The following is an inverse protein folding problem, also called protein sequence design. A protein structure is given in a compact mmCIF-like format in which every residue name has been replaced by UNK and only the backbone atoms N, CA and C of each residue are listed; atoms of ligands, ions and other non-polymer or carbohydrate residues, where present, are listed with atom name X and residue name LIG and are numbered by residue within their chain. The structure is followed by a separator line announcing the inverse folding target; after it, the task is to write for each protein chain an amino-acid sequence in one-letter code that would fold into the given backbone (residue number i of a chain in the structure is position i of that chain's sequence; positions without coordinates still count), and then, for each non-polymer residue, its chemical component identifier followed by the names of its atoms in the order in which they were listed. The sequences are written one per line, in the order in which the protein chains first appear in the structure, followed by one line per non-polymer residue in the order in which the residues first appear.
data_IF_040750543299
#
_entry.id   IF_040750543299
#
_cell.length_a   1.000
_cell.length_b   1.000
_cell.length_c   1.000
_cell.angle_alpha   90.00
_cell.angle_beta   90.00
_cell.angle_gamma   90.00
#
_symmetry.space_group_name_H-M   'P 1'
#
loop_
_entity.id
_entity.type
_entity.pdbx_description
1 polymer ?
#
# COMPACT_ATOMS: atom_id res chain seq x y z
N UNK A 1 48.70 -15.17 50.95
CA UNK A 1 49.63 -14.29 50.21
C UNK A 1 49.40 -14.47 48.88
N UNK A 2 48.43 -13.28 48.45
CA UNK A 2 48.70 -13.06 47.07
C UNK A 2 47.85 -14.38 45.91
N UNK A 3 47.31 -14.19 45.26
CA UNK A 3 47.17 -13.20 43.73
C UNK A 3 45.63 -13.34 43.43
N UNK A 4 45.10 -11.96 43.73
CA UNK A 4 43.95 -11.47 42.83
C UNK A 4 42.56 -12.40 41.88
N UNK A 5 41.84 -12.07 42.53
CA UNK A 5 40.52 -11.21 41.67
C UNK A 5 40.79 -10.26 40.81
N UNK A 6 40.99 -10.17 39.82
CA UNK A 6 40.87 -9.26 38.66
C UNK A 6 40.53 -10.08 37.42
N UNK A 7 39.50 -9.69 36.39
CA UNK A 7 39.52 -10.08 35.17
C UNK A 7 38.85 -11.64 34.59
N UNK A 8 37.56 -11.35 35.48
CA UNK A 8 36.20 -12.30 34.93
C UNK A 8 34.99 -11.50 34.65
N UNK A 9 35.53 -10.35 34.17
CA UNK A 9 34.48 -9.28 33.74
C UNK A 9 34.97 -8.65 32.97
N UNK A 10 34.77 -9.70 31.56
CA UNK A 10 35.28 -9.40 30.34
C UNK A 10 35.19 -9.91 29.44
N UNK A 11 34.50 -10.23 28.09
CA UNK A 11 34.27 -11.82 27.29
C UNK A 11 32.75 -12.28 27.75
N UNK A 12 31.90 -11.86 27.27
CA UNK A 12 30.56 -12.10 27.04
C UNK A 12 29.58 -11.74 26.48
N UNK A 13 29.99 -10.47 26.33
CA UNK A 13 29.12 -9.47 25.72
C UNK A 13 29.15 -8.98 24.15
N UNK A 14 29.35 -9.97 23.36
CA UNK A 14 29.55 -9.97 22.10
C UNK A 14 29.04 -11.05 21.27
N UNK A 15 27.82 -11.43 21.50
CA UNK A 15 26.92 -12.70 20.73
C UNK A 15 25.54 -11.92 21.34
N UNK A 16 25.02 -10.98 21.40
CA UNK A 16 23.47 -10.35 21.35
C UNK A 16 23.19 -10.01 20.07
N UNK A 17 24.25 -9.54 19.06
CA UNK A 17 24.12 -8.23 18.00
C UNK A 17 23.64 -8.85 16.54
N UNK A 18 23.55 -10.27 16.37
CA UNK A 18 23.24 -10.91 15.12
C UNK A 18 21.70 -11.47 15.33
N UNK A 19 21.00 -11.18 16.08
CA UNK A 19 19.27 -11.88 16.27
C UNK A 19 18.53 -10.64 16.04
N UNK A 20 19.25 -9.23 15.81
CA UNK A 20 18.20 -8.49 15.51
C UNK A 20 18.04 -7.85 14.31
N UNK A 21 18.77 -8.51 13.31
CA UNK A 21 19.13 -8.26 11.86
C UNK A 21 18.02 -8.66 11.60
N UNK A 22 16.72 -9.58 12.16
CA UNK A 22 15.71 -10.45 11.40
C UNK A 22 14.10 -9.41 11.60
N UNK A 23 14.15 -8.17 11.86
CA UNK A 23 13.08 -7.23 12.21
C UNK A 23 12.79 -6.10 11.21
N UNK A 24 12.50 -6.41 9.98
CA UNK A 24 12.45 -5.24 9.09
C UNK A 24 11.46 -5.83 7.86
N UNK A 25 11.42 -6.77 7.87
CA UNK A 25 10.25 -7.34 6.66
C UNK A 25 9.09 -7.75 6.87
N UNK A 26 8.14 -7.02 6.65
CA UNK A 26 6.61 -6.85 7.32
C UNK A 26 6.43 -8.48 6.73
N UNK A 27 6.48 -9.09 7.35
CA UNK A 27 5.73 -10.66 7.39
C UNK A 27 4.59 -10.77 6.38
N UNK A 28 4.18 -10.54 5.12
CA UNK A 28 3.38 -10.90 4.47
C UNK A 28 3.16 -12.24 4.67
N UNK A 29 1.42 -12.60 4.72
CA UNK A 29 1.09 -13.81 5.01
C UNK A 29 0.97 -14.66 3.20
N UNK A 30 1.95 -15.07 3.53
CA UNK A 30 1.62 -15.65 2.04
C UNK A 30 0.44 -16.51 0.88
N UNK A 31 -0.41 -16.99 2.03
CA UNK A 31 -1.39 -17.15 1.79
C UNK A 31 -2.71 -16.24 1.09
N UNK A 32 -2.71 -14.93 1.57
CA UNK A 32 -3.47 -13.82 1.72
C UNK A 32 -2.70 -13.17 0.08
N UNK A 33 -1.29 -13.34 -0.17
CA UNK A 33 -0.54 -12.44 -1.37
C UNK A 33 -0.75 -13.56 -2.54
N UNK A 34 -0.97 -14.83 -2.00
CA UNK A 34 -1.27 -15.61 -3.02
C UNK A 34 -2.75 -15.74 -3.37
N UNK A 35 -3.47 -15.25 -2.22
CA UNK A 35 -4.63 -14.91 -3.14
C UNK A 35 -5.05 -13.84 -4.02
N UNK A 36 -4.66 -12.83 -3.23
CA UNK A 36 -4.84 -11.12 -4.26
C UNK A 36 -4.01 -11.30 -5.08
N UNK A 37 -3.23 -11.67 -5.28
CA UNK A 37 -2.33 -11.24 -6.95
C UNK A 37 -3.02 -12.26 -7.92
N UNK A 38 -2.83 -10.65 -9.24
CA UNK A 38 -2.99 -10.97 -9.95
C UNK A 38 -4.75 -10.69 -10.02
N UNK A 39 -5.08 -10.28 -9.26
CA UNK A 39 -6.81 -9.86 -9.18
C UNK A 39 -6.99 -8.68 -8.81
N UNK A 40 -8.35 -8.03 -9.13
CA UNK A 40 -9.09 -6.89 -8.31
C UNK A 40 -9.14 -7.14 -7.32
N UNK A 41 -8.99 -6.41 -6.11
CA UNK A 41 -9.54 -6.88 -4.92
C UNK A 41 -10.64 -5.68 -4.51
N UNK A 42 -11.79 -5.53 -3.81
CA UNK A 42 -12.33 -4.41 -3.51
C UNK A 42 -11.98 -4.15 -2.17
N UNK A 43 -11.57 -2.76 -1.79
CA UNK A 43 -10.80 -2.25 -1.21
C UNK A 43 -11.33 -0.69 -0.64
N UNK A 44 -11.21 -0.40 1.01
CA UNK A 44 -12.09 0.97 1.37
C UNK A 44 -10.18 1.77 1.48
N UNK A 45 -10.85 3.23 1.24
CA UNK A 45 -9.56 3.88 1.08
C UNK A 45 -9.67 4.50 2.70
N UNK A 46 -8.16 3.89 3.35
CA UNK A 46 -8.03 4.14 4.81
C UNK A 46 -7.88 5.48 5.05
N UNK A 47 -6.76 6.07 3.70
CA UNK A 47 -6.21 7.60 4.22
C UNK A 47 -6.61 7.99 2.68
N UNK A 48 -7.83 8.99 2.81
CA UNK A 48 -7.81 9.86 1.42
C UNK A 48 -6.61 10.61 0.56
N UNK A 49 -7.16 11.19 -0.31
CA UNK A 49 -6.15 12.15 -1.13
C UNK A 49 -6.09 13.59 -0.55
N UNK A 50 -5.17 14.44 -0.46
CA UNK A 50 -4.70 15.43 -0.41
C UNK A 50 -4.90 16.42 -1.59
N UNK A 51 -5.56 17.80 -1.54
CA UNK A 51 -6.07 18.82 -2.33
C UNK A 51 -4.57 19.27 -2.62
N UNK A 52 -3.43 19.44 -2.07
CA UNK A 52 -2.99 20.37 -2.28
C UNK A 52 -1.42 19.71 -2.04
N UNK A 53 -1.44 18.51 -1.93
CA UNK A 53 0.27 17.95 -1.74
C UNK A 53 -0.12 16.33 -1.85
N UNK A 54 0.93 15.87 -2.64
CA UNK A 54 1.27 14.47 -2.80
C UNK A 54 0.83 13.81 -1.73
N UNK A 55 0.38 12.45 -1.54
CA UNK A 55 0.63 11.46 -0.36
C UNK A 55 2.31 10.34 -0.63
N UNK A 56 2.39 10.20 0.15
CA UNK A 56 3.88 10.22 0.26
C UNK A 56 4.37 9.28 1.68
N UNK A 57 4.35 8.14 1.63
CA UNK A 57 4.49 7.28 2.77
C UNK A 57 6.14 7.36 3.34
N UNK A 58 6.98 8.32 3.04
CA UNK A 58 8.10 8.85 3.73
C UNK A 58 8.36 10.59 3.29
N UNK A 59 8.74 10.59 3.83
CA UNK A 59 9.86 11.99 3.49
C UNK A 59 11.00 11.57 2.75
N UNK A 60 11.53 12.50 1.72
CA UNK A 60 12.63 12.09 1.12
C UNK A 60 13.94 11.54 1.56
N UNK A 61 14.22 11.40 2.91
CA UNK A 61 15.58 10.67 3.22
C UNK A 61 15.29 9.59 4.20
N UNK A 62 13.74 9.18 4.18
CA UNK A 62 13.81 7.47 4.20
C UNK A 62 13.22 6.71 3.55
N UNK A 63 13.20 7.46 2.25
CA UNK A 63 12.98 6.59 1.08
C UNK A 63 13.99 6.29 -0.21
N UNK A 64 15.09 6.89 -0.05
CA UNK A 64 16.18 6.56 -0.83
C UNK A 64 16.70 4.89 -0.69
N UNK A 65 16.14 4.25 0.80
CA UNK A 65 16.48 3.13 0.99
C UNK A 65 15.22 1.96 0.93
N UNK A 66 14.58 2.51 0.44
CA UNK A 66 13.30 1.52 -0.28
C UNK A 66 13.34 1.13 -1.63
N UNK A 67 14.52 0.33 -2.60
CA UNK A 67 14.37 0.31 -3.72
C UNK A 67 13.07 0.53 -4.82
N UNK A 68 11.94 0.69 -4.15
CA UNK A 68 10.79 0.44 -4.87
C UNK A 68 10.46 2.08 -4.85
N UNK A 69 11.28 3.38 -4.35
CA UNK A 69 10.69 4.57 -3.97
C UNK A 69 11.48 5.61 -4.80
N UNK A 70 10.86 6.39 -5.35
CA UNK A 70 11.99 7.41 -5.93
C UNK A 70 11.32 9.38 -6.02
N UNK A 71 12.19 10.22 -6.47
CA UNK A 71 11.49 11.62 -7.17
C UNK A 71 10.49 11.27 -7.72
N UNK A 72 10.29 10.35 -8.99
CA UNK A 72 9.18 10.38 -10.18
C UNK A 72 7.82 10.00 -9.26
N UNK A 73 8.11 9.05 -7.89
CA UNK A 73 6.68 8.56 -7.64
C UNK A 73 5.92 9.68 -6.86
N UNK A 74 6.98 10.41 -6.18
CA UNK A 74 6.06 11.83 -6.01
C UNK A 74 4.97 12.62 -6.75
N UNK A 75 5.08 12.56 -8.17
CA UNK A 75 4.28 13.16 -9.04
C UNK A 75 3.03 12.79 -9.06
N UNK A 76 2.58 11.38 -8.81
CA UNK A 76 1.53 10.83 -9.22
C UNK A 76 0.63 10.66 -7.68
N UNK A 77 -0.84 10.25 -8.47
CA UNK A 77 -2.15 10.17 -7.10
C UNK A 77 -1.37 9.26 -6.51
N UNK A 78 -1.31 8.88 -4.92
CA UNK A 78 -1.19 6.96 -4.44
C UNK A 78 -2.16 7.55 -3.36
N UNK A 79 -2.77 6.53 -2.80
CA UNK A 79 -3.54 6.29 -1.82
C UNK A 79 -3.03 4.81 -0.95
N UNK A 80 -3.86 4.98 -0.10
CA UNK A 80 -3.43 3.69 1.09
C UNK A 80 -4.77 2.83 0.81
N UNK A 81 -5.34 2.29 0.60
CA UNK A 81 -6.64 1.28 0.16
C UNK A 81 -6.41 -0.11 1.31
N UNK A 82 -7.30 -0.41 2.09
CA UNK A 82 -7.27 -1.93 2.64
C UNK A 82 -8.92 -2.69 2.36
N UNK A 83 -8.11 -4.19 2.41
CA UNK A 83 -9.59 -5.06 2.46
C UNK A 83 -9.23 -5.99 3.68
N UNK A 84 -10.44 -6.00 4.25
CA UNK A 84 -10.32 -7.07 5.29
C UNK A 84 -11.00 -8.06 4.46
N UNK A 85 -9.92 -9.31 4.80
CA UNK A 85 -10.46 -10.57 3.91
C UNK A 85 -11.24 -11.32 4.54
N UNK A 86 -11.64 -12.49 4.16
CA UNK A 86 -12.82 -13.20 4.73
C UNK A 86 -12.52 -14.39 5.57
N UNK A 87 -13.64 -14.60 6.55
CA UNK A 87 -13.11 -15.17 7.76
C UNK A 87 -12.42 -16.57 8.27
N UNK A 88 -11.86 -17.40 6.74
CA UNK A 88 -11.11 -18.36 6.84
C UNK A 88 -9.54 -17.99 6.68
N UNK A 89 -9.50 -16.77 6.00
CA UNK A 89 -7.54 -16.57 6.28
C UNK A 89 -7.54 -15.03 7.30
N UNK A 90 -8.15 -14.48 7.99
CA UNK A 90 -8.08 -13.81 8.61
C UNK A 90 -6.81 -12.51 8.72
N UNK A 91 -7.09 -11.39 7.48
CA UNK A 91 -6.15 -10.99 6.93
C UNK A 91 -6.47 -9.82 6.68
N UNK A 92 -5.78 -8.50 6.72
CA UNK A 92 -5.87 -7.22 6.24
C UNK A 92 -4.71 -6.69 5.20
N UNK A 93 -5.46 -6.76 4.06
CA UNK A 93 -4.35 -6.44 2.77
C UNK A 93 -4.17 -5.09 2.50
N UNK A 94 -3.39 -4.71 2.94
CA UNK A 94 -3.06 -3.06 2.97
C UNK A 94 -1.77 -2.75 1.54
N UNK A 95 -2.56 -2.26 0.63
CA UNK A 95 -1.82 -1.96 -0.70
C UNK A 95 -1.88 -0.66 -1.07
N UNK A 96 -0.37 0.06 -0.93
CA UNK A 96 -0.55 1.32 -1.65
C UNK A 96 -0.69 1.45 -2.99
N UNK A 97 -1.45 2.09 -3.49
CA UNK A 97 -2.06 2.24 -4.96
C UNK A 97 -2.19 3.33 -5.51
N UNK A 98 -1.35 3.47 -6.87
CA UNK A 98 -1.54 4.62 -7.56
C UNK A 98 -2.87 4.65 -8.28
N UNK A 99 -3.23 6.11 -8.29
CA UNK A 99 -4.68 6.26 -8.77
C UNK A 99 -4.70 6.85 -10.22
N UNK A 100 -5.10 5.87 -10.82
CA UNK A 100 -5.70 5.64 -13.00
C UNK A 100 -6.17 7.25 -12.99
N UNK A 101 -5.85 7.81 -13.95
CA UNK A 101 -6.39 8.82 -14.62
C UNK A 101 -7.96 8.48 -15.08
N UNK A 102 -9.34 9.80 -14.27
CA UNK A 102 -10.49 9.27 -14.57
C UNK A 102 -10.90 8.88 -13.20
N UNK A 103 -10.56 8.24 -12.26
CA UNK A 103 -11.18 8.14 -11.11
C UNK A 103 -10.77 9.59 -10.05
N UNK A 104 -11.92 9.88 -9.58
CA UNK A 104 -12.42 11.27 -9.06
C UNK A 104 -11.10 10.99 -8.30
N UNK A 105 -11.52 12.79 -7.45
CA UNK A 105 -10.85 12.53 -6.03
C UNK A 105 -11.14 11.68 -5.08
N UNK A 106 -10.00 10.36 -4.17
CA UNK A 106 -10.89 9.55 -2.95
C UNK A 106 -10.75 10.47 -1.89
N UNK A 107 -11.87 10.20 -1.29
CA UNK A 107 -11.87 9.93 0.51
C UNK A 107 -12.02 9.12 1.36
N UNK A 108 -11.25 9.28 2.25
CA UNK A 108 -11.51 8.04 3.41
C UNK A 108 -12.67 7.84 3.83
N UNK A 109 -12.86 5.89 3.71
CA UNK A 109 -14.45 5.16 3.58
C UNK A 109 -14.72 5.29 2.24
N UNK A 110 -14.25 5.68 1.28
CA UNK A 110 -14.56 5.08 -0.56
C UNK A 110 -14.24 4.35 -0.85
N UNK A 111 -15.21 3.56 -1.72
CA UNK A 111 -14.75 1.78 -2.05
C UNK A 111 -14.23 1.85 -3.53
N UNK A 112 -13.06 1.30 -3.62
CA UNK A 112 -13.22 1.08 -4.48
C UNK A 112 -12.21 -0.14 -4.96
N UNK A 113 -12.21 0.05 -6.26
CA UNK A 113 -11.50 -1.30 -6.74
C UNK A 113 -10.23 -1.55 -7.52
N UNK A 114 -9.18 -2.03 -6.68
CA UNK A 114 -7.71 -2.36 -7.05
C UNK A 114 -7.35 -3.45 -7.73
N UNK A 115 -6.58 -3.52 -8.90
CA UNK A 115 -5.21 -4.53 -9.39
C UNK A 115 -4.42 -4.21 -8.87
N UNK A 116 -4.24 -5.35 -7.77
CA UNK A 116 -3.20 -5.72 -7.29
C UNK A 116 -2.20 -6.62 -7.87
N UNK A 117 -0.66 -6.66 -8.58
CA UNK A 117 -0.03 -6.83 -9.24
C UNK A 117 0.89 -7.83 -8.19
N UNK A 118 1.63 -8.79 -8.55
CA UNK A 118 2.59 -9.59 -7.96
C UNK A 118 3.71 -8.63 -7.35
N UNK A 119 3.81 -8.68 -5.73
CA UNK A 119 4.89 -8.16 -5.17
C UNK A 119 6.28 -7.95 -5.39
N UNK A 120 6.89 -8.60 -5.76
CA UNK A 120 8.52 -8.79 -6.90
C UNK A 120 7.93 -7.94 -7.50
N UNK A 121 7.21 -7.51 -8.30
CA UNK A 121 7.32 -6.51 -9.13
C UNK A 121 7.20 -5.03 -9.07
N UNK A 122 7.21 -4.38 -7.65
CA UNK A 122 6.73 -3.61 -7.24
C UNK A 122 7.87 -2.21 -7.71
N UNK A 123 7.70 -1.74 -8.64
CA UNK A 123 8.27 -0.51 -7.92
C UNK A 123 7.71 0.98 -8.61
N UNK A 124 7.29 1.95 -7.29
CA UNK A 124 6.54 2.71 -7.50
C UNK A 124 7.23 4.38 -8.56
N UNK A 125 8.27 4.30 -8.88
CA UNK A 125 9.10 5.21 -9.49
C UNK A 125 8.93 4.98 -10.54
N UNK A 126 8.49 3.50 -11.31
CA UNK A 126 7.93 2.90 -12.74
C UNK A 126 6.37 2.83 -12.68
N UNK A 127 5.70 3.11 -11.63
CA UNK A 127 4.22 2.93 -11.66
C UNK A 127 3.80 1.33 -12.11
N UNK A 128 4.69 0.50 -11.27
CA UNK A 128 4.71 -0.46 -11.16
C UNK A 128 3.87 -1.00 -9.57
N UNK A 129 2.71 -0.97 -9.70
CA UNK A 129 2.28 -0.96 -8.42
C UNK A 129 0.97 -1.26 -8.67
N UNK A 130 -0.11 -1.15 -7.52
CA UNK A 130 -1.60 -1.56 -7.26
C UNK A 130 -1.65 -0.48 -8.25
N UNK A 131 -2.91 -0.28 -8.48
CA UNK A 131 -3.61 0.42 -9.85
C UNK A 131 -5.58 0.49 -8.45
N UNK A 132 -5.80 1.78 -8.70
CA UNK A 132 -6.83 1.96 -8.51
C UNK A 132 -7.33 2.05 -10.01
N UNK A 133 -8.63 1.37 -10.28
CA UNK A 133 -9.43 1.21 -11.26
C UNK A 133 -10.22 1.92 -11.78
N UNK A 134 -11.17 2.05 -10.77
CA UNK A 134 -12.54 2.93 -10.36
C UNK A 134 -13.20 3.01 -8.82
N UNK A 135 -13.58 4.33 -8.90
CA UNK A 135 -14.35 4.29 -7.62
C UNK A 135 -15.30 3.52 -7.91
N UNK A 136 -15.96 2.72 -6.75
CA UNK A 136 -17.14 2.27 -6.49
C UNK A 136 -18.18 2.83 -5.91
N UNK A 137 -18.32 2.83 -4.38
CA UNK A 137 -19.38 3.32 -3.79
C UNK A 137 -18.14 4.91 -2.48
N UNK A 138 -19.04 6.12 -3.08
CA UNK A 138 -18.62 6.98 -1.98
C UNK A 138 -19.02 7.00 -0.55
N UNK A 139 -18.00 7.34 0.24
CA UNK A 139 -18.44 7.07 1.52
C UNK A 139 -19.20 7.31 2.18
N UNK A 140 -20.05 8.44 1.54
CA UNK A 140 -21.96 8.93 2.34
C UNK A 140 -22.58 7.89 1.13
N UNK A 141 -22.34 6.94 0.59
CA UNK A 141 -23.53 6.33 -0.20
C UNK A 141 -23.71 5.21 0.74
N UNK A 142 -24.12 4.86 1.75
CA UNK A 142 -24.68 3.92 2.52
C UNK A 142 -24.87 2.58 1.56
N UNK A 143 -26.36 3.21 0.60
CA UNK A 143 -26.86 2.14 0.18
C UNK A 143 -26.27 1.42 -1.03
N UNK A 144 -25.32 2.38 -1.74
CA UNK A 144 -23.82 1.87 -2.40
C UNK A 144 -23.47 0.64 -1.91
N UNK A 145 -22.94 1.11 -0.58
CA UNK A 145 -21.72 0.35 0.49
C UNK A 145 -22.44 -1.05 0.76
N UNK A 146 -23.46 -0.90 1.40
CA UNK A 146 -24.61 -2.10 1.50
C UNK A 146 -24.56 -3.01 0.70
N UNK A 147 -25.27 -2.59 -0.42
CA UNK A 147 -25.24 -3.25 -2.00
C UNK A 147 -24.09 -4.50 -2.52
N UNK A 148 -22.87 -3.26 -2.22
CA UNK A 148 -21.48 -3.73 -2.98
C UNK A 148 -21.26 -4.69 -1.64
N UNK A 149 -21.27 -4.72 -0.22
CA UNK A 149 -21.03 -5.32 0.56
C UNK A 149 -21.92 -7.03 0.32
N UNK A 150 -23.56 -6.79 0.22
CA UNK A 150 -24.28 -7.79 -0.27
C UNK A 150 -23.80 -8.95 -1.76
N UNK A 151 -23.61 -8.49 -2.51
CA UNK A 151 -22.87 -8.83 -3.77
C UNK A 151 -21.81 -9.73 -3.45
N UNK A 152 -20.70 -9.16 -1.97
CA UNK A 152 -19.80 -9.97 -2.32
C UNK A 152 -19.43 -10.77 -0.85
N UNK A 153 -20.71 -10.90 -0.47
CA UNK A 153 -21.28 -11.85 0.78
C UNK A 153 -21.00 -11.34 2.19
N UNK A 154 -21.44 -10.07 2.16
CA UNK A 154 -20.39 -9.05 3.20
C UNK A 154 -19.77 -8.18 3.67
N UNK A 155 -18.50 -8.62 2.56
CA UNK A 155 -17.35 -8.78 2.85
C UNK A 155 -17.00 -7.77 2.00
N UNK A 156 -15.26 -7.14 1.67
CA UNK A 156 -14.63 -6.59 0.70
C UNK A 156 -13.30 -8.00 0.39
N UNK A 157 -13.82 -8.35 -1.37
CA UNK A 157 -12.87 -9.84 -1.61
C UNK A 157 -12.56 -9.37 -2.68
N UNK A 158 -12.15 -10.52 -3.43
CA UNK A 158 -12.18 -10.29 -5.02
C UNK A 158 -12.99 -10.50 -5.86
N UNK A 159 -13.28 -9.04 -6.23
CA UNK A 159 -14.46 -9.34 -7.39
C UNK A 159 -14.20 -9.16 -8.88
N UNK A 160 -12.79 -9.79 -8.94
CA UNK A 160 -12.77 -10.53 -10.89
C UNK A 160 -11.22 -11.03 -10.25
N UNK A 161 -11.46 -12.18 -11.23
CA UNK A 161 -10.22 -13.16 -11.29
C UNK A 161 -9.28 -12.39 -12.50
N UNK A 162 -8.33 -12.64 -12.55
CA UNK A 162 -7.44 -12.23 -13.45
C UNK A 162 -6.79 -11.00 -13.75
N UNK A 163 -6.13 -10.79 -14.60
CA UNK A 163 -5.80 -9.31 -15.06
C UNK A 163 -6.60 -8.19 -15.79
N UNK A 164 -7.12 -7.00 -15.29
CA UNK A 164 -7.82 -6.91 -16.38
C UNK A 164 -7.13 -5.97 -17.60
N UNK A 165 -7.67 -5.75 -18.41
CA UNK A 165 -7.44 -4.63 -19.00
C UNK A 165 -6.70 -3.64 -19.21
N UNK A 166 -5.30 -3.31 -18.88
CA UNK A 166 -5.01 -1.83 -18.42
C UNK A 166 -4.48 -1.16 -19.57
N UNK A 167 -4.78 -1.39 -20.82
CA UNK A 167 -4.21 -0.77 -22.08
C UNK A 167 -4.43 0.80 -21.99
N UNK A 168 -5.14 0.92 -21.47
CA UNK A 168 -6.47 2.60 -21.31
C UNK A 168 -6.45 3.14 -20.21
N UNK A 169 -5.44 2.36 -19.28
CA UNK A 169 -5.13 3.16 -17.86
C UNK A 169 -3.87 4.22 -18.32
N UNK A 170 -4.39 5.33 -17.89
CA UNK A 170 -2.83 6.63 -17.63
C UNK A 170 -2.93 7.15 -16.31
N UNK A 171 -1.81 7.86 -16.59
CA UNK A 171 -0.99 8.36 -15.28
C UNK A 171 -0.79 9.46 -15.55
N UNK A 172 -1.12 10.57 -15.23
CA UNK A 172 -0.74 11.81 -15.02
C UNK A 172 0.08 12.66 -13.79
N UNK A 173 1.24 13.15 -13.88
CA UNK A 173 1.37 14.05 -13.24
C UNK A 173 1.01 14.64 -13.18
N UNK A 174 0.66 14.58 -11.30
CA UNK A 174 -0.41 15.71 -10.74
C UNK A 174 0.51 16.87 -9.82
N UNK A 175 1.41 16.23 -9.11
CA UNK A 175 2.62 17.02 -8.37
C UNK A 175 3.76 17.36 -9.02
N UNK A 176 4.29 18.21 -8.41
CA UNK A 176 5.89 18.95 -8.48
C UNK A 176 6.62 17.88 -7.92
N UNK A 177 8.11 17.95 -8.45
CA UNK A 177 9.24 17.10 -7.68
C UNK A 177 8.74 17.26 -6.23
N UNK A 178 8.50 18.55 -5.24
CA UNK A 178 8.33 18.71 -3.90
C UNK A 178 7.15 18.26 -3.43
N UNK A 179 6.05 17.46 -4.35
CA UNK A 179 4.79 16.83 -3.51
C UNK A 179 3.69 17.78 -4.15
N UNK A 180 3.99 19.08 -4.17
CA UNK A 180 2.97 20.29 -4.33
C UNK A 180 2.29 20.11 -5.35
N UNK A 181 0.82 20.48 -5.34
CA UNK A 181 0.39 19.78 -6.71
C UNK A 181 0.45 21.03 -7.56
N UNK A 182 0.18 20.50 -9.01
CA UNK A 182 0.70 21.89 -9.93
C UNK A 182 -0.43 21.91 -10.62
N UNK A 183 -1.93 21.85 -10.16
CA UNK A 183 -3.19 22.33 -10.51
C UNK A 183 -4.37 22.27 -9.47
N UNK A 184 -4.72 23.25 -9.23
CA UNK A 184 -5.78 23.30 -8.18
C UNK A 184 -6.55 22.39 -8.47
N UNK A 185 -7.68 21.69 -7.55
CA UNK A 185 -8.97 20.70 -7.64
C UNK A 185 -10.06 21.82 -8.63
N UNK A 186 -10.34 21.51 -8.86
CA UNK A 186 -11.65 22.12 -9.89
C UNK A 186 -12.86 21.63 -9.12
#
# INVERSE_FOLDING_TARGET
MHITFKNLVLVSATLSSIALQGCTTPHRNEGVVNHITNNVVRMEVNWGEYPDRAWSPASYNVMARYHHWDENSIQYRWIWPQATMRRDLYAQVNEIAVVADGVPFLRHGDLVDVFVPPFETYNYGQLKAPIVIRLVCKADDSDCIEKSKKELGGKNEIVSKGSPDLSRVAFTKTFDKTGKRLIPLQ
#
